data_IF_970101675661
#
_entry.id   IF_970101675661
#
_cell.length_a   1.000
_cell.length_b   1.000
_cell.length_c   1.000
_cell.angle_alpha   90.00
_cell.angle_beta   90.00
_cell.angle_gamma   90.00
#
_symmetry.space_group_name_H-M   'P 1'
#
loop_
_entity.id
_entity.type
_entity.pdbx_description
1 polymer ?
#
# COMPACT_ATOMS: atom_id res chain seq x y z
N UNK A 1 7.18 -30.25 32.71
CA UNK A 1 6.34 -30.20 32.24
C UNK A 1 4.82 -29.54 33.01
N UNK A 2 4.78 -28.27 32.71
CA UNK A 2 3.62 -27.55 33.70
C UNK A 2 2.03 -27.87 33.40
N UNK A 3 1.17 -28.71 33.97
CA UNK A 3 0.04 -28.40 33.57
C UNK A 3 -0.99 -27.48 34.12
N UNK A 4 -1.21 -26.79 33.30
CA UNK A 4 -2.44 -25.20 33.81
C UNK A 4 -3.32 -25.51 33.80
N UNK A 5 -3.58 -25.67 35.14
CA UNK A 5 -5.20 -25.74 35.70
C UNK A 5 -6.13 -25.31 35.28
N UNK A 6 -6.96 -24.73 34.22
CA UNK A 6 -7.97 -23.61 34.78
C UNK A 6 -8.72 -23.82 35.21
N UNK A 7 -8.83 -23.19 36.55
CA UNK A 7 -10.47 -22.82 37.28
C UNK A 7 -11.16 -21.83 36.99
N UNK A 8 -12.21 -22.11 36.42
CA UNK A 8 -13.24 -21.57 35.71
C UNK A 8 -13.95 -21.53 37.43
N UNK A 9 -14.20 -21.04 38.05
CA UNK A 9 -15.34 -20.41 38.91
C UNK A 9 -15.99 -19.42 38.20
N UNK A 10 -17.71 -20.18 37.90
CA UNK A 10 -19.08 -19.88 38.06
C UNK A 10 -19.60 -19.34 39.14
N UNK A 11 -19.76 -18.53 39.51
CA UNK A 11 -20.44 -17.64 40.55
C UNK A 11 -21.93 -17.66 41.04
N UNK A 12 -22.55 -19.03 41.55
CA UNK A 12 -23.50 -19.25 41.69
C UNK A 12 -24.70 -18.45 42.43
N UNK A 13 -25.21 -17.96 41.69
CA UNK A 13 -26.23 -17.12 42.50
C UNK A 13 -27.00 -17.79 43.87
N UNK A 14 -26.37 -17.74 45.09
CA UNK A 14 -27.13 -18.01 46.25
C UNK A 14 -28.56 -18.12 46.68
N UNK A 15 -28.83 -18.85 45.82
CA UNK A 15 -30.70 -19.15 45.40
C UNK A 15 -30.81 -20.06 46.84
N UNK A 16 -31.52 -19.66 47.81
CA UNK A 16 -31.65 -20.54 49.05
C UNK A 16 -32.77 -22.19 49.26
N UNK A 17 -31.31 -22.80 48.97
CA UNK A 17 -32.23 -24.19 48.93
C UNK A 17 -32.31 -24.87 50.37
N UNK A 18 -33.87 -25.28 49.80
CA UNK A 18 -34.61 -26.49 51.23
C UNK A 18 -33.88 -27.01 51.81
N UNK A 19 -33.91 -27.72 52.48
CA UNK A 19 -33.66 -29.63 52.93
C UNK A 19 -34.08 -30.31 52.61
N UNK A 20 -33.52 -31.71 52.05
CA UNK A 20 -34.14 -33.06 51.72
C UNK A 20 -34.13 -32.42 50.20
N UNK A 21 -33.91 -31.87 49.46
CA UNK A 21 -33.85 -31.83 47.58
C UNK A 21 -32.75 -32.58 46.97
N UNK A 22 -32.88 -33.08 46.41
CA UNK A 22 -31.97 -33.85 45.19
C UNK A 22 -31.73 -32.99 44.08
N UNK A 23 -30.89 -31.97 44.27
CA UNK A 23 -30.12 -31.17 43.24
C UNK A 23 -29.16 -31.33 42.08
N UNK A 24 -29.35 -31.56 40.78
CA UNK A 24 -28.92 -32.50 39.94
C UNK A 24 -28.20 -30.91 39.03
N UNK A 25 -27.17 -30.96 39.37
CA UNK A 25 -26.62 -29.82 38.35
C UNK A 25 -26.28 -30.36 36.34
N UNK A 26 -27.05 -29.70 35.65
CA UNK A 26 -26.64 -30.02 34.56
C UNK A 26 -25.69 -29.24 34.11
N UNK A 27 -24.40 -29.45 34.15
CA UNK A 27 -23.44 -28.58 33.30
C UNK A 27 -23.22 -29.21 32.22
N UNK A 28 -23.19 -28.63 31.16
CA UNK A 28 -22.97 -28.61 29.52
C UNK A 28 -21.48 -29.51 29.77
N UNK A 29 -21.90 -31.12 29.31
CA UNK A 29 -20.39 -32.30 29.05
C UNK A 29 -20.23 -31.78 27.71
N UNK A 30 -20.51 -30.98 27.04
CA UNK A 30 -19.53 -30.83 25.50
C UNK A 30 -18.51 -29.95 26.33
N UNK A 31 -17.57 -31.23 25.91
CA UNK A 31 -15.79 -31.21 25.95
C UNK A 31 -15.43 -31.16 24.78
N UNK A 32 -14.72 -30.03 23.66
CA UNK A 32 -13.83 -30.40 22.80
C UNK A 32 -13.10 -31.26 22.85
N UNK A 33 -13.85 -32.76 21.81
CA UNK A 33 -12.71 -33.97 21.99
C UNK A 33 -11.09 -33.45 21.49
N UNK A 34 -10.17 -34.51 21.55
CA UNK A 34 -9.20 -34.34 21.30
C UNK A 34 -8.65 -33.90 19.52
N UNK A 35 -10.05 -34.39 18.89
CA UNK A 35 -9.81 -34.25 17.42
C UNK A 35 -10.47 -32.98 16.66
N UNK A 36 -11.79 -32.35 17.70
CA UNK A 36 -12.14 -31.35 17.05
C UNK A 36 -11.23 -30.10 17.85
N UNK A 37 -10.30 -29.97 18.92
CA UNK A 37 -9.35 -29.30 19.32
C UNK A 37 -8.16 -29.33 18.33
N UNK A 38 -7.36 -30.38 17.50
CA UNK A 38 -6.28 -30.61 16.27
C UNK A 38 -7.09 -29.48 14.99
N UNK A 39 -8.10 -29.64 15.07
CA UNK A 39 -9.50 -29.41 13.94
C UNK A 39 -9.15 -27.78 13.77
N UNK A 40 -9.40 -27.41 14.91
CA UNK A 40 -9.79 -26.02 15.39
C UNK A 40 -8.31 -25.25 15.21
N UNK A 41 -7.28 -25.57 15.70
CA UNK A 41 -5.68 -25.20 15.70
C UNK A 41 -5.23 -25.16 14.46
N UNK A 42 -5.50 -26.37 13.08
CA UNK A 42 -5.21 -26.16 12.18
C UNK A 42 -5.77 -25.18 11.25
N UNK A 43 -7.44 -24.88 11.84
CA UNK A 43 -7.63 -24.22 10.84
C UNK A 43 -7.45 -22.17 11.55
N UNK A 44 -6.47 -22.65 13.24
CA UNK A 44 -6.22 -20.74 12.78
C UNK A 44 -4.74 -20.76 12.37
N UNK A 45 -4.28 -21.88 12.42
CA UNK A 45 -2.88 -21.57 11.52
C UNK A 45 -3.12 -21.30 10.10
N UNK A 46 -3.95 -22.32 9.46
CA UNK A 46 -4.02 -21.58 7.72
C UNK A 46 -4.52 -20.32 7.52
N UNK A 47 -5.75 -19.78 8.72
CA UNK A 47 -5.88 -18.02 8.88
C UNK A 47 -4.67 -17.69 8.42
N UNK A 48 -3.93 -17.84 10.00
CA UNK A 48 -2.37 -17.03 10.03
C UNK A 48 -1.60 -17.06 8.52
N UNK A 49 -1.94 -18.15 7.88
CA UNK A 49 -0.68 -18.14 6.39
C UNK A 49 -1.69 -17.36 5.79
N UNK A 50 -2.76 -17.46 5.86
CA UNK A 50 -3.57 -16.39 4.44
C UNK A 50 -3.75 -14.87 4.93
N UNK A 51 -3.25 -14.65 6.32
CA UNK A 51 -3.19 -13.24 6.65
C UNK A 51 -1.75 -12.99 5.79
N UNK A 52 -0.66 -14.03 6.33
CA UNK A 52 0.67 -13.48 6.16
C UNK A 52 0.45 -13.41 4.46
N UNK A 53 -0.06 -14.27 3.80
CA UNK A 53 -0.15 -14.13 2.08
C UNK A 53 -0.66 -12.79 1.77
N UNK A 54 -1.90 -12.58 2.63
CA UNK A 54 -2.47 -11.23 2.03
C UNK A 54 -1.49 -10.23 2.21
N UNK A 55 -0.30 -10.04 3.01
CA UNK A 55 0.28 -9.20 3.78
C UNK A 55 1.24 -9.02 2.31
N UNK A 56 1.66 -10.36 1.97
CA UNK A 56 3.07 -10.22 0.91
C UNK A 56 2.86 -9.58 -0.15
N UNK A 57 1.16 -10.19 -0.69
CA UNK A 57 0.97 -9.77 -2.00
C UNK A 57 0.54 -8.47 -2.40
N UNK A 58 0.13 -7.52 -1.06
CA UNK A 58 -0.23 -6.60 -1.30
C UNK A 58 0.85 -5.36 -1.25
N UNK A 59 2.31 -5.90 -0.49
CA UNK A 59 3.34 -4.94 -1.18
C UNK A 59 4.20 -5.46 -2.49
N UNK A 60 3.91 -6.75 -2.58
CA UNK A 60 4.05 -6.72 -3.68
C UNK A 60 3.32 -5.71 -5.18
N UNK A 61 2.43 -6.07 -4.75
CA UNK A 61 1.05 -4.97 -5.68
C UNK A 61 1.44 -3.55 -5.54
N UNK A 62 1.80 -2.96 -4.07
CA UNK A 62 2.00 -1.44 -3.82
C UNK A 62 3.64 -0.96 -4.64
N UNK A 63 4.65 -2.39 -4.35
CA UNK A 63 5.95 -1.72 -5.28
C UNK A 63 5.67 -1.78 -6.77
N UNK A 64 5.06 -2.12 -7.68
CA UNK A 64 4.41 -2.28 -8.91
C UNK A 64 3.96 -0.85 -9.52
N UNK A 65 2.38 -0.65 -8.34
CA UNK A 65 2.36 1.01 -8.45
C UNK A 65 3.29 2.12 -8.06
N UNK A 66 3.87 2.10 -7.13
CA UNK A 66 5.30 3.01 -6.72
C UNK A 66 6.21 2.97 -8.05
N UNK A 67 7.09 1.78 -8.60
CA UNK A 67 7.77 1.79 -9.74
C UNK A 67 7.02 2.19 -10.86
N UNK A 68 5.59 2.43 -11.17
CA UNK A 68 5.10 3.46 -12.46
C UNK A 68 5.05 4.51 -11.67
N UNK A 69 4.62 4.87 -10.48
CA UNK A 69 4.49 6.47 -10.57
C UNK A 69 5.78 7.27 -10.37
N UNK A 70 7.16 6.29 -10.37
CA UNK A 70 8.09 6.63 -9.89
C UNK A 70 8.67 7.03 -11.39
N UNK A 71 8.79 6.37 -12.51
CA UNK A 71 8.86 6.53 -14.00
C UNK A 71 8.07 7.84 -14.56
N UNK A 72 6.93 8.07 -14.02
CA UNK A 72 6.10 8.79 -14.49
C UNK A 72 6.77 10.32 -14.16
N UNK A 73 7.12 10.03 -12.44
CA UNK A 73 7.81 11.71 -12.26
C UNK A 73 9.13 11.72 -12.56
N UNK A 74 10.17 10.68 -13.38
CA UNK A 74 11.10 10.64 -14.11
C UNK A 74 10.56 11.59 -15.22
N UNK A 75 9.71 10.55 -16.13
CA UNK A 75 9.69 11.38 -17.26
C UNK A 75 9.17 12.53 -17.76
N UNK A 76 8.22 12.73 -16.34
CA UNK A 76 7.72 14.48 -16.19
C UNK A 76 9.06 15.33 -15.70
N UNK A 77 9.59 15.00 -15.02
CA UNK A 77 11.07 15.98 -14.81
C UNK A 77 12.09 15.69 -16.09
N UNK A 78 11.98 15.12 -17.17
CA UNK A 78 12.88 14.97 -18.22
C UNK A 78 12.23 16.10 -18.92
N UNK A 79 10.96 15.73 -19.13
CA UNK A 79 10.00 17.05 -20.10
C UNK A 79 9.90 18.16 -19.76
N UNK A 80 9.96 18.32 -18.46
CA UNK A 80 10.25 19.34 -17.63
C UNK A 80 11.60 20.42 -17.78
N UNK A 81 12.69 19.92 -18.12
CA UNK A 81 13.93 20.21 -17.86
C UNK A 81 14.09 20.75 -19.64
N UNK A 82 13.41 19.72 -20.42
CA UNK A 82 13.70 19.97 -22.16
C UNK A 82 12.98 21.47 -22.41
N UNK A 83 11.93 21.62 -21.68
CA UNK A 83 10.83 22.91 -22.10
C UNK A 83 11.55 23.99 -21.03
N UNK A 84 12.08 23.69 -20.15
CA UNK A 84 13.09 25.11 -19.30
C UNK A 84 14.11 25.60 -20.47
N UNK A 85 14.32 24.36 -20.88
CA UNK A 85 15.98 24.62 -22.14
C UNK A 85 14.95 25.46 -23.35
N UNK A 86 14.37 25.09 -23.80
CA UNK A 86 13.92 25.40 -25.10
C UNK A 86 13.05 27.08 -24.78
N UNK A 87 12.59 27.18 -23.32
CA UNK A 87 12.20 27.93 -23.16
C UNK A 87 13.12 29.37 -23.22
N UNK A 88 14.07 29.08 -22.58
CA UNK A 88 15.70 29.74 -22.43
C UNK A 88 15.88 29.81 -23.85
N UNK A 89 15.96 29.05 -24.69
CA UNK A 89 16.59 29.15 -26.14
C UNK A 89 15.76 29.98 -26.62
N UNK A 90 14.45 29.92 -26.81
CA UNK A 90 13.35 31.13 -27.33
C UNK A 90 13.44 32.52 -26.67
N UNK A 91 13.69 32.59 -25.37
CA UNK A 91 13.92 33.88 -24.94
C UNK A 91 15.45 34.57 -25.04
N UNK A 92 16.35 33.64 -25.46
CA UNK A 92 17.74 34.08 -25.99
C UNK A 92 17.33 34.67 -27.74
N UNK A 93 17.03 33.80 -28.44
CA UNK A 93 16.58 34.10 -29.60
C UNK A 93 15.57 35.28 -29.93
N UNK A 94 14.62 35.59 -29.01
CA UNK A 94 13.73 36.94 -29.09
C UNK A 94 15.10 37.99 -28.75
N UNK A 95 15.47 37.84 -27.89
CA UNK A 95 16.77 38.60 -27.61
C UNK A 95 17.91 39.12 -28.24
N UNK A 96 18.31 38.47 -28.69
CA UNK A 96 19.25 38.41 -30.20
C UNK A 96 18.50 39.01 -31.48
N UNK A 97 17.15 38.55 -31.51
CA UNK A 97 16.49 39.55 -32.71
C UNK A 97 16.27 40.52 -32.49
N UNK A 98 15.75 41.18 -31.02
CA UNK A 98 15.61 42.31 -30.78
C UNK A 98 16.96 43.14 -30.48
N UNK A 99 18.20 42.59 -30.40
CA UNK A 99 19.65 43.27 -30.29
C UNK A 99 19.95 44.82 -31.70
N UNK A 100 20.66 45.52 -31.03
CA UNK A 100 20.76 46.59 -32.05
C UNK A 100 21.78 46.23 -32.83
N UNK A 101 22.38 44.80 -33.13
CA UNK A 101 23.58 44.31 -33.98
C UNK A 101 22.44 43.53 -35.12
N UNK A 102 21.31 43.08 -34.83
CA UNK A 102 20.13 42.95 -36.15
C UNK A 102 19.12 43.45 -36.48
N UNK A 103 18.92 44.85 -35.94
CA UNK A 103 18.05 45.48 -36.07
C UNK A 103 19.04 46.32 -37.36
N UNK A 104 20.49 46.78 -36.89
CA UNK A 104 21.04 47.09 -38.22
C UNK A 104 21.55 45.95 -39.16
N UNK A 105 21.16 45.43 -39.38
CA UNK A 105 21.63 44.14 -40.61
C UNK A 105 20.62 44.68 -41.87
N UNK A 106 21.11 45.08 -42.81
CA UNK A 106 20.47 45.31 -44.01
C UNK A 106 19.60 44.03 -44.43
N UNK A 107 18.71 43.92 -45.28
CA UNK A 107 18.32 42.55 -46.00
C UNK A 107 18.76 41.93 -46.83
N UNK A 108 19.64 40.67 -47.03
CA UNK A 108 20.55 40.69 -47.96
C UNK A 108 19.99 40.70 -49.56
N UNK A 109 20.84 41.28 -49.83
CA UNK A 109 20.11 42.05 -51.42
C UNK A 109 20.25 40.27 -52.18
N UNK A 110 19.49 39.79 -52.75
CA UNK A 110 19.43 38.85 -53.75
C UNK A 110 20.15 38.67 -54.69
N UNK A 111 21.44 37.61 -54.74
CA UNK A 111 22.44 37.64 -55.80
C UNK A 111 21.59 36.93 -57.16
N UNK A 112 20.59 37.43 -58.04
CA UNK A 112 20.71 37.01 -59.38
C UNK A 112 21.75 36.45 -60.36
N UNK A 113 21.69 35.05 -60.41
CA UNK A 113 23.25 34.77 -61.23
C UNK A 113 23.23 35.28 -62.29
N UNK A 114 24.37 36.07 -62.67
CA UNK A 114 24.55 36.56 -63.85
C UNK A 114 24.64 35.01 -64.88
N UNK A 115 24.11 35.66 -65.86
CA UNK A 115 23.67 34.64 -67.03
C UNK A 115 25.08 34.25 -68.08
#
# INVERSE_FOLDING_TARGET
MSYSRTQNFSSRRQQNWSRNQNTVAYVSAIKLGPVTHTVLIALMITVLGLIYLTQATRATSYDYATQKIDNQISELNTQKSDLEIENARLTALETVKNSSVATTMAAPTATEYAQ
#
